data_IF_159735558252
#
_entry.id   IF_159735558252
#
_cell.length_a   1.000
_cell.length_b   1.000
_cell.length_c   1.000
_cell.angle_alpha   90.00
_cell.angle_beta   90.00
_cell.angle_gamma   90.00
#
_symmetry.space_group_name_H-M   'P 1'
#
loop_
_entity.id
_entity.type
_entity.pdbx_description
1 polymer ?
#
# COMPACT_ATOMS: atom_id res chain seq x y z
N UNK A 1 9.72 -40.05 3.06
CA UNK A 1 10.40 -38.24 2.81
C UNK A 1 9.01 -37.56 2.79
N UNK A 2 9.38 -36.40 3.36
CA UNK A 2 8.12 -35.41 3.83
C UNK A 2 8.51 -34.88 2.49
N UNK A 3 7.49 -34.75 1.72
CA UNK A 3 7.18 -33.35 1.10
C UNK A 3 6.57 -32.33 0.74
N UNK A 4 7.72 -31.13 0.75
CA UNK A 4 7.31 -29.45 1.12
C UNK A 4 5.81 -29.86 0.65
N UNK A 5 4.87 -28.52 1.35
CA UNK A 5 3.83 -27.90 1.07
C UNK A 5 3.88 -27.18 -0.30
N UNK A 6 2.72 -27.57 -0.93
CA UNK A 6 2.35 -27.15 -2.32
C UNK A 6 1.50 -25.85 -2.24
N UNK A 7 1.79 -24.81 -2.86
CA UNK A 7 1.23 -23.47 -3.12
C UNK A 7 0.94 -22.68 -1.37
N UNK A 8 2.46 -22.64 -0.76
CA UNK A 8 2.10 -21.84 0.50
C UNK A 8 1.78 -20.73 -0.18
N UNK A 9 1.22 -19.78 0.56
CA UNK A 9 0.85 -18.20 -0.08
C UNK A 9 -0.47 -17.83 1.63
N UNK A 10 -1.18 -16.55 0.67
CA UNK A 10 -1.97 -16.12 1.53
C UNK A 10 -3.51 -16.44 1.72
N UNK A 11 -4.00 -16.89 2.54
CA UNK A 11 -4.62 -17.54 2.89
C UNK A 11 -6.47 -16.77 3.32
N UNK A 12 -5.84 -15.48 4.06
CA UNK A 12 -6.51 -14.67 4.65
C UNK A 12 -5.80 -13.46 4.72
N UNK A 13 -6.66 -12.20 4.53
CA UNK A 13 -6.35 -10.81 4.91
C UNK A 13 -7.38 -9.84 5.46
N UNK A 14 -6.80 -9.22 6.14
CA UNK A 14 -7.49 -8.23 7.05
C UNK A 14 -7.07 -7.00 7.36
N UNK A 15 -7.70 -5.71 7.27
CA UNK A 15 -6.85 -4.18 6.86
C UNK A 15 -7.74 -3.44 8.33
N UNK A 16 -6.61 -2.91 9.20
CA UNK A 16 -7.79 -1.79 10.06
C UNK A 16 -6.75 -0.60 9.62
N UNK A 17 -7.37 0.41 10.03
CA UNK A 17 -7.05 1.51 9.56
C UNK A 17 -7.76 2.40 10.41
N UNK A 18 -7.27 3.82 11.03
CA UNK A 18 -7.71 4.74 11.81
C UNK A 18 -9.54 5.30 11.47
N UNK A 19 -10.29 5.41 12.35
CA UNK A 19 -11.54 5.78 11.83
C UNK A 19 -11.58 7.54 11.38
N UNK A 20 -10.58 7.94 11.54
CA UNK A 20 -10.47 9.55 11.69
C UNK A 20 -9.05 9.96 9.92
N UNK A 21 -9.87 10.68 9.49
CA UNK A 21 -8.75 11.38 8.63
C UNK A 21 -8.61 12.91 8.41
N UNK A 22 -7.80 13.28 7.93
CA UNK A 22 -7.72 14.56 7.63
C UNK A 22 -7.41 15.09 6.26
N UNK A 23 -8.50 15.52 5.45
CA UNK A 23 -8.72 16.18 3.99
C UNK A 23 -7.35 16.80 3.54
N UNK A 24 -6.80 16.09 2.09
CA UNK A 24 -5.93 16.80 1.49
C UNK A 24 -5.81 17.86 1.40
N UNK A 25 -6.79 18.59 0.37
CA UNK A 25 -7.19 20.00 0.40
C UNK A 25 -7.55 20.77 1.35
N UNK A 26 -7.98 20.25 2.38
CA UNK A 26 -8.79 21.64 3.04
C UNK A 26 -6.90 21.27 4.11
N UNK A 27 -6.25 20.88 4.16
CA UNK A 27 -4.72 20.78 4.59
C UNK A 27 -3.67 21.67 3.84
N UNK A 28 -4.02 21.62 2.26
CA UNK A 28 -3.31 22.57 1.50
C UNK A 28 -3.77 23.94 1.94
N UNK A 29 -5.14 24.28 2.25
CA UNK A 29 -5.44 25.56 2.85
C UNK A 29 -5.10 25.88 4.09
N UNK A 30 -4.85 24.99 4.64
CA UNK A 30 -4.91 25.23 6.48
C UNK A 30 -3.32 25.68 6.30
N UNK A 31 -2.16 25.08 5.45
CA UNK A 31 -0.60 25.33 5.30
C UNK A 31 -0.60 26.08 4.61
N UNK A 32 -1.13 27.21 4.05
CA UNK A 32 -0.87 28.26 3.44
C UNK A 32 -0.62 27.65 1.95
N UNK A 33 -0.30 26.79 1.31
CA UNK A 33 0.47 26.12 -0.02
C UNK A 33 -0.35 26.07 -1.05
N UNK A 34 -0.07 26.32 -2.10
CA UNK A 34 -0.75 26.15 -3.43
C UNK A 34 -1.55 25.05 -3.39
N UNK A 35 -2.75 25.03 -4.16
CA UNK A 35 -3.66 24.10 -4.61
C UNK A 35 -3.25 22.87 -5.32
N UNK A 36 -3.53 21.86 -5.32
CA UNK A 36 -3.06 20.71 -5.79
C UNK A 36 -1.28 20.62 -5.14
N UNK A 37 -0.60 20.92 -4.36
CA UNK A 37 0.38 20.06 -4.07
C UNK A 37 0.26 19.03 -3.26
N UNK A 38 -0.37 18.51 -2.57
CA UNK A 38 -0.57 17.43 -2.08
C UNK A 38 -1.40 16.45 -2.75
N UNK A 39 -3.25 16.90 -3.10
CA UNK A 39 -3.68 16.15 -3.83
C UNK A 39 -3.38 15.69 -5.49
N UNK A 40 -2.39 16.70 -6.07
CA UNK A 40 -1.63 16.22 -7.22
C UNK A 40 -0.25 15.70 -7.37
N UNK A 41 0.55 16.88 -6.84
CA UNK A 41 2.25 16.76 -6.33
C UNK A 41 2.29 15.31 -5.91
N UNK A 42 1.92 14.89 -4.65
CA UNK A 42 2.03 13.52 -4.14
C UNK A 42 0.72 12.70 -4.18
N UNK A 43 -0.45 13.28 -5.00
CA UNK A 43 -1.11 12.21 -5.17
C UNK A 43 -2.12 11.55 -4.21
N UNK A 44 -2.37 12.36 -3.38
CA UNK A 44 -3.16 11.94 -1.72
C UNK A 44 -4.35 12.63 -2.03
N UNK A 45 -5.03 12.53 -1.69
CA UNK A 45 -6.79 12.52 -0.96
C UNK A 45 -7.07 12.76 0.30
N UNK A 46 -6.78 11.76 1.36
CA UNK A 46 -6.81 11.37 2.36
C UNK A 46 -5.84 10.91 3.16
N UNK A 47 -5.66 11.56 4.60
CA UNK A 47 -4.52 10.86 5.35
C UNK A 47 -5.02 10.59 6.40
N UNK A 48 -5.33 9.09 6.61
CA UNK A 48 -5.86 8.40 8.18
C UNK A 48 -4.42 8.87 9.16
N UNK A 49 -4.98 9.20 10.28
CA UNK A 49 -3.95 9.29 11.20
C UNK A 49 -4.13 8.62 12.95
N UNK A 50 -3.63 8.18 13.67
CA UNK A 50 -3.56 7.56 15.11
C UNK A 50 -3.85 8.48 15.72
N UNK A 51 -4.67 8.14 16.81
CA UNK A 51 -4.56 9.11 18.08
C UNK A 51 -3.47 8.81 18.88
N UNK A 52 -3.36 9.11 20.36
CA UNK A 52 -2.40 8.70 21.38
C UNK A 52 -2.21 7.15 21.61
N UNK A 53 -3.03 6.22 20.80
CA UNK A 53 -4.05 4.76 21.10
C UNK A 53 -3.31 3.61 20.43
N UNK A 54 -2.46 4.11 19.38
CA UNK A 54 -1.62 3.42 18.73
C UNK A 54 -0.01 3.55 18.61
N UNK A 55 0.64 2.93 18.35
CA UNK A 55 2.36 3.24 18.35
C UNK A 55 3.40 1.59 17.24
N UNK A 56 4.30 2.62 16.77
CA UNK A 56 5.07 2.02 15.99
C UNK A 56 5.60 0.81 16.46
N UNK A 57 6.03 0.47 17.56
CA UNK A 57 7.25 -0.46 18.04
C UNK A 57 6.68 -1.96 17.62
N UNK A 58 5.90 -1.88 16.61
CA UNK A 58 5.64 -3.01 15.73
C UNK A 58 5.67 -3.27 14.62
N UNK A 59 6.51 -2.33 13.91
CA UNK A 59 6.07 -2.09 12.49
C UNK A 59 8.11 -2.11 11.67
N UNK A 60 8.89 -2.48 12.48
CA UNK A 60 10.50 -2.13 11.90
C UNK A 60 11.09 -3.03 12.04
N UNK A 61 11.54 -3.46 11.47
CA UNK A 61 13.00 -4.14 11.40
C UNK A 61 13.82 -4.82 10.15
N UNK A 62 15.16 -4.86 9.61
CA UNK A 62 15.40 -4.29 8.45
C UNK A 62 16.11 -5.17 6.98
N UNK A 63 16.27 -4.87 5.61
CA UNK A 63 17.09 -5.31 5.17
C UNK A 63 17.04 -5.77 3.50
N UNK A 64 18.16 -5.43 2.79
CA UNK A 64 18.38 -5.82 1.40
C UNK A 64 17.45 -7.27 0.66
N UNK A 65 17.61 -7.36 -0.74
CA UNK A 65 17.35 -8.34 -1.86
C UNK A 65 17.46 -7.98 -2.96
N UNK A 66 18.89 -8.26 -3.37
CA UNK A 66 19.17 -8.51 -4.71
C UNK A 66 19.44 -9.91 -5.10
N UNK A 67 18.31 -10.25 -6.02
CA UNK A 67 18.31 -11.47 -6.35
C UNK A 67 17.27 -11.87 -7.66
N UNK A 68 17.42 -11.72 -9.00
CA UNK A 68 16.61 -11.92 -9.58
C UNK A 68 15.36 -12.85 -9.60
N UNK A 69 14.15 -12.75 -9.82
CA UNK A 69 13.59 -13.65 -9.64
C UNK A 69 13.19 -14.50 -11.11
N UNK A 70 13.66 -15.73 -11.20
CA UNK A 70 13.71 -16.56 -12.66
C UNK A 70 12.17 -17.11 -12.98
N UNK A 71 11.69 -17.27 -13.54
CA UNK A 71 10.38 -17.79 -13.85
C UNK A 71 10.63 -19.38 -14.40
N UNK A 72 10.49 -20.78 -13.68
CA UNK A 72 10.09 -22.06 -14.25
C UNK A 72 10.92 -22.30 -15.59
N UNK A 73 12.58 -22.27 -15.01
CA UNK A 73 13.93 -22.94 -16.14
C UNK A 73 13.62 -22.36 -17.71
N UNK A 74 13.17 -21.30 -17.58
CA UNK A 74 13.24 -20.40 -19.17
C UNK A 74 14.75 -18.75 -18.82
N UNK A 75 15.24 -19.24 -19.86
CA UNK A 75 16.44 -17.86 -20.18
C UNK A 75 16.28 -16.48 -20.34
N UNK A 76 15.07 -16.45 -20.42
CA UNK A 76 14.36 -14.75 -20.41
C UNK A 76 14.26 -14.41 -18.78
N UNK A 77 14.28 -12.94 -19.03
CA UNK A 77 14.55 -12.35 -17.54
C UNK A 77 13.10 -11.71 -17.91
N UNK A 78 12.91 -11.95 -16.29
CA UNK A 78 11.14 -11.09 -16.00
C UNK A 78 11.59 -9.66 -16.11
N UNK A 79 10.11 -8.91 -17.37
CA UNK A 79 10.21 -7.58 -17.08
C UNK A 79 8.67 -7.39 -16.94
N UNK A 80 8.36 -5.71 -17.03
CA UNK A 80 6.96 -5.51 -16.64
C UNK A 80 5.71 -6.60 -17.38
N UNK A 81 6.46 -6.81 -18.46
CA UNK A 81 5.47 -6.83 -19.87
C UNK A 81 5.00 -9.17 -19.27
N UNK A 82 5.39 -9.05 -17.97
CA UNK A 82 5.37 -10.73 -17.73
C UNK A 82 4.04 -10.56 -16.09
N UNK A 83 4.00 -9.46 -15.74
CA UNK A 83 3.69 -9.09 -14.56
C UNK A 83 1.89 -8.56 -15.09
N UNK A 84 1.04 -9.29 -14.41
CA UNK A 84 -0.45 -8.77 -14.58
C UNK A 84 -0.94 -7.34 -13.97
N UNK A 85 -0.43 -7.53 -12.59
CA UNK A 85 -0.49 -6.34 -11.82
C UNK A 85 1.29 -5.83 -11.49
N UNK A 86 1.70 -4.77 -10.45
CA UNK A 86 2.98 -4.19 -10.17
C UNK A 86 2.35 -3.64 -8.98
N UNK A 87 2.75 -3.90 -7.57
CA UNK A 87 2.44 -3.27 -6.22
C UNK A 87 3.82 -2.74 -5.78
N UNK A 88 3.26 -1.44 -5.13
CA UNK A 88 4.91 -1.04 -4.28
C UNK A 88 4.48 -0.76 -2.91
N UNK A 89 5.51 -0.53 -2.07
CA UNK A 89 5.68 -0.12 -1.03
C UNK A 89 4.93 1.33 -1.55
N UNK A 90 4.03 1.98 -0.43
CA UNK A 90 3.72 3.90 -1.11
C UNK A 90 3.34 4.50 -0.39
N UNK A 91 4.70 5.25 -0.19
CA UNK A 91 4.82 6.41 0.94
C UNK A 91 3.78 7.02 0.70
N UNK A 92 3.44 7.51 -0.97
CA UNK A 92 2.45 8.86 -1.64
C UNK A 92 2.37 8.25 -2.98
N UNK A 93 1.39 8.02 -3.26
CA UNK A 93 0.51 7.82 -4.94
C UNK A 93 2.12 8.29 -6.16
N UNK A 94 2.40 9.16 -6.11
CA UNK A 94 3.27 10.21 -6.99
C UNK A 94 4.80 9.38 -7.38
N UNK A 95 4.69 8.92 -6.12
CA UNK A 95 6.32 7.54 -6.42
C UNK A 95 6.28 6.76 -6.70
N UNK A 96 4.91 6.10 -6.48
CA UNK A 96 4.67 4.67 -7.40
C UNK A 96 4.64 4.70 -9.07
N UNK A 97 3.75 5.96 -9.02
CA UNK A 97 4.06 6.22 -10.42
C UNK A 97 5.23 6.27 -11.16
N UNK A 98 6.43 7.34 -10.65
CA UNK A 98 7.31 6.98 -10.88
C UNK A 98 8.22 6.13 -10.46
N UNK A 99 7.99 4.82 -9.83
CA UNK A 99 8.76 3.72 -9.49
C UNK A 99 8.19 3.09 -10.64
N UNK A 100 7.13 2.95 -11.45
CA UNK A 100 6.62 2.00 -12.61
C UNK A 100 7.32 2.19 -13.70
N UNK A 101 7.57 4.07 -13.86
CA UNK A 101 8.55 4.25 -15.17
C UNK A 101 9.49 4.08 -15.15
N UNK A 102 10.15 4.09 -13.82
CA UNK A 102 11.59 3.36 -13.61
C UNK A 102 12.12 1.94 -13.98
N UNK A 103 10.97 1.12 -13.64
CA UNK A 103 11.13 -0.93 -14.18
C UNK A 103 11.03 -0.33 -15.63
N UNK A 104 10.15 0.47 -16.23
CA UNK A 104 9.94 0.67 -17.86
C UNK A 104 11.13 0.95 -18.22
N UNK A 105 12.04 1.94 -17.62
CA UNK A 105 13.46 2.48 -17.57
C UNK A 105 14.40 1.06 -17.50
N UNK A 106 14.52 0.54 -16.41
CA UNK A 106 14.98 -0.38 -16.59
C UNK A 106 15.43 -1.73 -17.55
N UNK A 107 13.74 -2.02 -18.17
CA UNK A 107 13.04 -2.96 -19.56
C UNK A 107 13.97 -2.24 -20.31
N UNK A 108 13.75 -0.88 -20.62
CA UNK A 108 14.84 0.10 -21.65
C UNK A 108 16.14 -0.29 -22.05
N UNK A 109 16.81 -0.30 -20.64
CA UNK A 109 18.21 -0.40 -20.99
C UNK A 109 18.49 -1.66 -21.08
N UNK A 110 17.92 -2.80 -20.70
CA UNK A 110 18.46 -4.09 -20.62
C UNK A 110 17.56 -4.12 -22.46
N UNK A 111 17.52 -3.61 -23.28
CA UNK A 111 16.69 -3.84 -24.42
C UNK A 111 17.54 -3.84 -25.65
N UNK A 112 18.13 -4.55 -26.47
CA UNK A 112 18.98 -4.56 -27.53
C UNK A 112 18.87 -2.99 -28.36
N UNK A 113 19.95 -2.35 -28.39
CA UNK A 113 19.74 -1.40 -29.37
C UNK A 113 18.73 -0.98 -30.85
N UNK A 114 18.93 -2.30 -31.23
CA UNK A 114 18.36 -2.46 -32.26
C UNK A 114 16.48 -2.68 -32.55
N UNK A 115 16.29 -2.62 -31.24
CA UNK A 115 14.45 -3.17 -30.56
C UNK A 115 14.32 -2.02 -29.69
N UNK A 116 14.90 -1.16 -29.72
CA UNK A 116 14.71 -0.12 -29.06
C UNK A 116 13.32 0.84 -29.80
N UNK A 117 13.59 1.22 -30.48
CA UNK A 117 12.63 1.83 -31.43
C UNK A 117 11.49 1.03 -31.85
N UNK A 118 11.39 -0.08 -32.05
CA UNK A 118 10.07 -1.10 -31.95
C UNK A 118 9.38 -0.98 -30.58
N UNK A 119 10.03 -1.48 -29.50
CA UNK A 119 9.56 -1.74 -27.80
C UNK A 119 9.12 -0.22 -27.16
N UNK A 120 9.51 0.80 -27.48
CA UNK A 120 9.58 2.17 -26.86
C UNK A 120 9.67 3.23 -27.80
N UNK A 121 8.70 2.92 -28.98
CA UNK A 121 8.66 4.29 -29.90
C UNK A 121 8.68 5.79 -28.89
N UNK A 122 9.60 6.85 -29.44
CA UNK A 122 9.43 8.51 -29.09
C UNK A 122 10.24 8.59 -27.70
N UNK A 123 11.30 7.31 -27.21
CA UNK A 123 12.39 7.21 -26.17
C UNK A 123 13.65 6.85 -27.03
N UNK A 124 13.80 7.64 -28.15
CA UNK A 124 15.00 6.86 -28.90
C UNK A 124 16.42 7.95 -28.62
N UNK A 125 15.94 8.87 -27.99
CA UNK A 125 16.92 9.66 -27.36
C UNK A 125 17.35 9.50 -25.85
N UNK A 126 17.36 8.69 -24.96
CA UNK A 126 17.99 8.13 -24.28
C UNK A 126 18.50 6.80 -24.24
N UNK A 127 19.42 6.15 -25.42
CA UNK A 127 20.00 5.28 -25.70
C UNK A 127 20.53 4.84 -24.98
N UNK A 128 21.67 6.04 -24.32
CA UNK A 128 22.99 5.84 -23.90
C UNK A 128 22.77 6.25 -22.83
N UNK A 129 21.88 6.25 -21.99
CA UNK A 129 21.05 6.40 -20.48
C UNK A 129 21.99 5.33 -19.53
N UNK A 130 22.75 5.98 -18.32
CA UNK A 130 22.74 5.00 -17.47
C UNK A 130 21.66 5.53 -16.44
N UNK A 131 21.68 4.11 -15.95
CA UNK A 131 20.54 4.30 -13.94
C UNK A 131 21.03 5.29 -13.05
N UNK A 132 22.02 5.03 -13.15
CA UNK A 132 22.69 5.54 -11.91
C UNK A 132 23.05 7.33 -11.97
N UNK A 133 22.84 7.79 -13.09
CA UNK A 133 23.06 9.00 -13.84
C UNK A 133 21.54 10.10 -13.80
N UNK A 134 20.50 9.15 -13.84
CA UNK A 134 19.11 9.39 -14.14
C UNK A 134 18.09 9.71 -13.01
N UNK A 135 18.78 9.38 -11.68
CA UNK A 135 17.70 9.27 -10.44
C UNK A 135 16.77 10.83 -10.31
N UNK A 136 17.13 11.90 -10.80
CA UNK A 136 16.73 13.45 -10.41
C UNK A 136 15.96 13.72 -12.30
N UNK A 137 16.65 13.25 -13.17
CA UNK A 137 17.11 13.36 -14.23
C UNK A 137 15.07 13.65 -14.75
N UNK A 138 14.72 15.28 -15.23
CA UNK A 138 13.15 15.48 -15.11
C UNK A 138 13.16 14.96 -16.76
N UNK A 139 13.73 14.68 -17.37
CA UNK A 139 13.33 14.69 -18.99
C UNK A 139 13.15 13.34 -19.23
N UNK A 140 13.91 12.36 -18.09
CA UNK A 140 13.82 10.91 -18.28
C UNK A 140 12.77 10.67 -17.57
N UNK A 141 12.48 11.40 -16.96
CA UNK A 141 11.11 10.63 -15.75
C UNK A 141 10.22 11.16 -16.33
N UNK A 142 9.75 12.37 -16.99
CA UNK A 142 8.61 12.83 -17.80
C UNK A 142 8.40 12.01 -18.89
N UNK A 143 9.29 11.62 -19.65
CA UNK A 143 9.21 10.41 -20.79
C UNK A 143 8.98 9.48 -20.67
N UNK A 144 9.39 8.02 -19.17
CA UNK A 144 8.90 7.39 -19.38
C UNK A 144 7.60 7.41 -18.38
N UNK A 145 7.36 8.57 -17.62
CA UNK A 145 6.07 8.34 -17.05
C UNK A 145 5.03 8.54 -18.22
N UNK A 146 5.42 9.08 -19.02
CA UNK A 146 4.36 9.33 -20.60
C UNK A 146 4.01 8.29 -20.95
N UNK A 147 5.17 7.57 -21.51
CA UNK A 147 5.59 6.60 -22.40
C UNK A 147 4.97 5.09 -20.87
N UNK A 148 4.45 5.07 -20.06
CA UNK A 148 4.03 4.03 -19.28
C UNK A 148 2.47 4.11 -18.55
N UNK A 149 2.58 5.38 -18.89
CA UNK A 149 0.59 5.80 -18.89
C UNK A 149 -0.09 4.46 -18.12
N UNK A 150 -0.39 3.35 -19.93
CA UNK A 150 -0.96 2.81 -20.46
C UNK A 150 -0.74 1.98 -18.87
N UNK A 151 0.25 1.30 -18.75
CA UNK A 151 0.55 0.64 -17.94
C UNK A 151 0.47 0.63 -16.66
N UNK A 152 0.28 2.17 -16.37
CA UNK A 152 -0.05 2.33 -15.25
C UNK A 152 -1.30 2.33 -14.32
N UNK A 153 -1.86 2.71 -15.39
CA UNK A 153 -3.38 2.75 -15.56
C UNK A 153 -4.37 1.30 -15.28
N UNK A 154 -3.47 0.01 -15.75
CA UNK A 154 -4.27 -1.02 -15.98
C UNK A 154 -3.46 -2.07 -14.81
N UNK A 155 -2.31 -1.72 -14.42
CA UNK A 155 -1.08 -2.69 -13.48
C UNK A 155 -1.00 -2.37 -12.45
N UNK A 156 -1.75 -0.71 -11.91
CA UNK A 156 -0.32 -0.81 -10.93
C UNK A 156 -1.90 0.49 -9.99
N UNK A 157 -2.03 0.96 -10.74
CA UNK A 157 -3.47 2.02 -10.36
C UNK A 157 -4.10 1.66 -9.48
N UNK A 158 -4.70 0.23 -9.66
CA UNK A 158 -5.56 -0.60 -8.79
C UNK A 158 -4.96 -0.69 -7.36
N UNK A 159 -4.22 -0.96 -7.44
CA UNK A 159 -3.00 -0.86 -6.29
C UNK A 159 -3.29 0.16 -5.09
N UNK A 160 -3.39 1.66 -5.86
CA UNK A 160 -3.32 2.68 -5.04
C UNK A 160 -4.74 3.09 -4.42
N UNK A 161 -5.70 2.49 -4.41
CA UNK A 161 -6.86 2.80 -3.64
C UNK A 161 -6.67 3.69 -2.49
N UNK A 162 -6.43 2.29 -1.18
CA UNK A 162 -5.92 2.61 0.14
C UNK A 162 -4.83 3.60 0.55
N UNK A 163 -4.08 3.73 -0.42
CA UNK A 163 -2.79 4.98 -0.12
C UNK A 163 -3.12 5.88 -0.31
N UNK A 164 -4.25 6.25 -1.28
CA UNK A 164 -4.78 7.63 -1.73
C UNK A 164 -5.71 8.08 -0.67
N UNK A 165 -6.27 7.10 -0.13
CA UNK A 165 -7.57 7.58 1.18
C UNK A 165 -7.24 7.63 2.50
N UNK A 166 -5.87 7.10 2.79
CA UNK A 166 -5.34 6.93 4.24
C UNK A 166 -3.58 7.43 3.90
N UNK A 167 -3.26 7.25 3.23
CA UNK A 167 -1.40 7.75 3.13
C UNK A 167 -0.87 6.75 3.53
N UNK A 168 0.85 7.22 4.13
CA UNK A 168 2.07 6.14 4.10
C UNK A 168 1.49 5.07 5.51
N UNK A 169 1.00 4.24 5.37
CA UNK A 169 1.00 3.26 6.41
C UNK A 169 2.34 2.65 6.93
N UNK A 170 3.61 3.08 6.48
CA UNK A 170 4.98 2.20 6.65
C UNK A 170 4.72 0.67 5.72
N UNK A 171 5.35 -0.19 6.54
CA UNK A 171 5.14 -1.67 6.53
C UNK A 171 4.00 -2.45 5.39
N UNK A 172 2.76 -1.67 6.20
CA UNK A 172 1.66 -2.31 5.24
C UNK A 172 1.21 -1.69 4.07
N UNK A 173 1.72 -0.83 4.28
CA UNK A 173 1.35 -0.10 2.73
C UNK A 173 1.35 -0.48 1.86
N UNK A 174 2.43 -1.49 1.24
CA UNK A 174 2.43 -2.57 0.23
C UNK A 174 1.51 -3.78 0.07
N UNK A 175 0.88 -3.89 1.17
CA UNK A 175 -0.25 -4.84 1.85
C UNK A 175 -1.41 -4.33 1.37
N UNK A 176 -1.16 -3.22 2.09
CA UNK A 176 -2.46 -2.28 1.37
C UNK A 176 -2.70 -2.01 0.01
N UNK A 177 -1.67 -2.03 -0.49
CA UNK A 177 -1.94 -2.17 -2.40
C UNK A 177 -2.12 -3.41 -2.58
N UNK A 178 -1.85 -4.84 -2.40
CA UNK A 178 -2.25 -5.75 -2.37
C UNK A 178 -3.94 -6.24 -1.87
N UNK A 179 -4.72 -5.54 -0.71
CA UNK A 179 -5.97 -5.54 -0.58
C UNK A 179 -6.38 -4.47 -1.52
N UNK A 180 -6.14 -3.50 -2.00
CA UNK A 180 -6.45 -2.47 -3.11
C UNK A 180 -7.00 -3.38 -4.66
N UNK A 181 -5.94 -4.27 -5.26
CA UNK A 181 -5.81 -4.75 -5.72
C UNK A 181 -7.44 -5.94 -5.93
N UNK A 182 -7.25 -6.29 -4.83
CA UNK A 182 -8.03 -7.68 -4.61
C UNK A 182 -9.63 -6.91 -4.47
N UNK A 183 -9.50 -5.61 -3.93
CA UNK A 183 -11.71 -5.51 -3.37
C UNK A 183 -11.49 -4.15 -4.99
N UNK A 184 -10.84 -3.94 -5.62
CA UNK A 184 -10.64 -3.34 -6.76
C UNK A 184 -11.09 -4.03 -8.29
N UNK A 185 -11.19 -5.50 -7.98
CA UNK A 185 -10.91 -6.17 -9.29
C UNK A 185 -11.91 -7.53 -8.78
N UNK A 186 -13.06 -8.44 -9.58
CA UNK A 186 -13.83 -9.56 -9.68
C UNK A 186 -12.63 -10.92 -9.64
N UNK A 187 -13.01 -12.36 -8.73
CA UNK A 187 -12.74 -13.27 -8.59
C UNK A 187 -11.96 -13.97 -10.51
N UNK A 188 -12.58 -13.38 -11.25
CA UNK A 188 -12.11 -14.23 -12.50
C UNK A 188 -11.64 -12.95 -13.31
N UNK A 189 -11.21 -11.82 -12.84
CA UNK A 189 -10.56 -10.91 -13.37
C UNK A 189 -9.63 -10.88 -12.32
N UNK A 190 -8.96 -11.56 -11.29
CA UNK A 190 -7.87 -11.95 -10.53
C UNK A 190 -7.15 -12.76 -10.75
N UNK A 191 -8.18 -14.43 -11.61
CA UNK A 191 -7.62 -15.54 -11.64
C UNK A 191 -6.30 -15.91 -12.53
N UNK A 192 -5.28 -16.65 -11.94
CA UNK A 192 -4.16 -16.83 -12.38
C UNK A 192 -3.65 -15.55 -12.39
N UNK A 193 -3.58 -14.15 -12.28
CA UNK A 193 -2.43 -13.45 -12.61
C UNK A 193 -1.52 -13.21 -11.82
N UNK A 194 -0.34 -13.03 -12.28
CA UNK A 194 1.24 -12.96 -11.41
C UNK A 194 1.22 -11.35 -11.49
N UNK A 195 1.39 -11.51 -9.93
CA UNK A 195 1.28 -9.97 -9.44
C UNK A 195 2.91 -9.50 -8.98
N UNK A 196 3.81 -8.44 -9.21
CA UNK A 196 4.55 -8.44 -8.68
C UNK A 196 4.61 -7.34 -7.43
N UNK A 197 5.72 -7.73 -6.64
CA UNK A 197 5.23 -6.68 -5.63
C UNK A 197 6.81 -6.44 -4.89
N UNK A 198 6.93 -4.89 -4.63
CA UNK A 198 8.28 -4.60 -4.37
C UNK A 198 8.16 -3.55 -3.05
N UNK A 199 8.41 -4.51 -2.23
CA UNK A 199 8.72 -3.74 -0.73
C UNK A 199 10.05 -3.21 -0.55
N UNK A 200 9.58 -2.42 0.34
CA UNK A 200 10.90 -0.75 1.00
C UNK A 200 11.10 -0.62 1.88
N UNK A 201 12.20 -0.37 2.40
CA UNK A 201 12.30 0.51 4.32
C UNK A 201 13.37 0.89 3.86
N UNK A 202 13.60 2.26 4.30
CA UNK A 202 14.69 3.08 4.66
C UNK A 202 15.56 2.87 5.55
N UNK A 203 17.24 2.92 5.42
CA UNK A 203 18.29 2.33 5.95
C UNK A 203 19.61 1.84 5.21
N UNK A 204 19.22 0.93 4.47
CA UNK A 204 17.74 0.19 3.50
C UNK A 204 17.87 -1.39 3.32
N UNK A 205 16.22 -1.56 3.15
CA UNK A 205 15.70 -3.02 2.58
C UNK A 205 15.08 -2.75 1.53
N UNK A 206 14.99 -4.14 0.71
CA UNK A 206 14.05 -4.03 -0.22
C UNK A 206 14.20 -5.71 -0.92
N UNK A 207 12.86 -5.65 -1.17
CA UNK A 207 12.56 -6.79 -1.58
C UNK A 207 11.76 -7.10 -3.29
N UNK A 208 12.02 -7.14 -3.99
CA UNK A 208 11.28 -7.57 -5.64
C UNK A 208 10.34 -8.92 -5.67
N UNK A 209 9.56 -9.59 -4.99
CA UNK A 209 9.08 -10.55 -5.17
C UNK A 209 7.66 -11.03 -6.30
N UNK A 210 7.03 -11.91 -6.24
CA UNK A 210 6.03 -12.23 -7.14
C UNK A 210 4.99 -13.20 -6.54
N UNK A 211 3.45 -13.02 -6.63
CA UNK A 211 2.74 -14.35 -6.09
C UNK A 211 2.11 -14.46 -8.04
N UNK A 212 1.42 -15.60 -7.42
CA UNK A 212 0.11 -16.41 -8.45
C UNK A 212 -1.00 -16.38 -8.07
N UNK A 213 -2.12 -15.87 -8.73
CA UNK A 213 -3.38 -15.44 -7.52
C UNK A 213 -4.27 -17.08 -8.44
N UNK A 214 -4.41 -18.10 -7.62
CA UNK A 214 -5.47 -19.20 -7.88
C UNK A 214 -6.15 -18.90 -9.41
N UNK A 215 -6.25 -20.26 -10.31
CA UNK A 215 -6.52 -19.89 -11.02
C UNK A 215 -8.53 -19.93 -11.02
N UNK A 216 -8.77 -20.71 -9.64
CA UNK A 216 -10.00 -21.29 -9.50
C UNK A 216 -10.93 -19.78 -8.93
N UNK A 217 -11.79 -19.35 -9.50
CA UNK A 217 -12.29 -18.35 -9.17
C UNK A 217 -14.22 -18.28 -9.07
N UNK A 218 -14.48 -20.07 -9.00
CA UNK A 218 -15.55 -20.16 -8.66
C UNK A 218 -16.08 -19.74 -7.31
N UNK A 219 -17.52 -19.66 -6.99
CA UNK A 219 -18.02 -19.66 -5.68
C UNK A 219 -17.62 -20.44 -4.37
N UNK A 220 -17.69 -19.95 -3.18
CA UNK A 220 -16.76 -20.88 -2.33
C UNK A 220 -15.07 -20.80 -2.79
N UNK A 221 -14.84 -20.60 -3.48
CA UNK A 221 -12.90 -21.10 -4.23
C UNK A 221 -12.82 -20.55 -2.44
N UNK A 222 -10.89 -20.70 -2.33
CA UNK A 222 -10.40 -20.06 -1.78
C UNK A 222 -10.27 -18.61 -2.38
N UNK A 223 -10.33 -18.01 -3.30
CA UNK A 223 -9.73 -16.50 -3.87
C UNK A 223 -11.05 -16.30 -3.29
N UNK A 224 -12.48 -16.22 -3.93
CA UNK A 224 -14.19 -16.08 -3.62
C UNK A 224 -14.04 -16.00 -2.06
N UNK A 225 -13.42 -16.56 -1.11
CA UNK A 225 -13.37 -16.28 0.38
C UNK A 225 -12.90 -15.46 0.92
N UNK A 226 -11.13 -15.07 0.23
CA UNK A 226 -10.82 -14.28 0.39
C UNK A 226 -11.08 -12.75 0.39
N UNK A 227 -12.01 -12.83 -1.13
CA UNK A 227 -12.46 -11.62 -1.71
C UNK A 227 -13.68 -10.87 -0.96
N UNK A 228 -14.63 -12.07 -0.72
CA UNK A 228 -15.81 -11.86 0.34
C UNK A 228 -15.29 -11.38 1.94
N UNK A 229 -14.43 -12.37 2.36
CA UNK A 229 -13.92 -11.50 3.84
C UNK A 229 -12.80 -10.30 3.51
N UNK A 230 -12.92 -9.22 2.53
CA UNK A 230 -12.95 -7.69 2.62
C UNK A 230 -13.74 -6.80 2.22
N UNK A 231 -14.96 -7.53 1.51
CA UNK A 231 -16.25 -6.83 1.58
C UNK A 231 -16.14 -5.52 2.33
N UNK A 232 -16.20 -5.28 3.38
CA UNK A 232 -16.04 -4.41 4.56
C UNK A 232 -15.45 -3.24 3.92
N UNK A 233 -14.32 -3.38 3.52
CA UNK A 233 -13.04 -2.92 2.99
C UNK A 233 -13.78 -0.94 2.75
N UNK A 234 -14.12 -1.34 1.59
CA UNK A 234 -14.51 -0.13 1.07
C UNK A 234 -15.78 0.59 1.90
N UNK A 235 -16.92 -0.12 2.03
CA UNK A 235 -17.80 0.56 3.35
C UNK A 235 -17.01 1.26 4.39
N UNK A 236 -15.76 0.45 5.21
CA UNK A 236 -14.75 0.72 6.76
C UNK A 236 -14.49 2.31 6.18
N UNK A 237 -13.86 2.32 5.10
CA UNK A 237 -12.92 3.41 4.25
C UNK A 237 -14.21 5.15 4.39
N UNK A 238 -15.27 4.44 3.75
CA UNK A 238 -16.13 5.36 3.66
C UNK A 238 -17.06 6.40 4.96
N UNK A 239 -16.73 4.85 5.89
CA UNK A 239 -17.09 4.99 7.29
C UNK A 239 -16.43 5.78 8.31
N UNK A 240 -15.24 6.24 7.81
CA UNK A 240 -14.41 7.34 8.60
C UNK A 240 -14.86 8.64 8.73
N UNK A 241 -14.17 9.29 9.99
CA UNK A 241 -15.00 10.34 9.86
C UNK A 241 -14.04 11.75 9.66
N UNK A 242 -14.07 12.63 8.53
CA UNK A 242 -13.35 13.85 8.34
C UNK A 242 -12.95 14.65 10.07
N UNK A 243 -11.72 15.39 10.10
CA UNK A 243 -11.38 15.95 10.94
C UNK A 243 -10.43 16.99 10.71
N UNK A 244 -10.95 18.46 11.11
CA UNK A 244 -10.53 19.72 10.53
C UNK A 244 -9.47 19.82 10.81
N UNK A 245 -7.99 20.07 9.85
CA UNK A 245 -6.92 20.65 9.87
C UNK A 245 -6.38 21.25 10.89
N UNK A 246 -7.18 21.74 12.11
CA UNK A 246 -6.81 22.85 13.05
C UNK A 246 -6.64 21.73 14.12
N UNK A 247 -8.06 20.64 14.24
CA UNK A 247 -8.16 19.75 15.22
C UNK A 247 -7.39 18.78 15.16
N UNK A 248 -6.60 18.44 13.74
CA UNK A 248 -5.58 17.42 13.24
C UNK A 248 -4.39 17.92 13.57
N UNK A 249 -4.19 19.04 13.59
CA UNK A 249 -2.93 19.42 14.15
C UNK A 249 -2.85 19.82 15.89
N UNK A 250 -3.59 19.93 16.43
CA UNK A 250 -3.84 19.41 18.15
C UNK A 250 -3.73 18.16 18.58
N UNK A 251 -4.18 17.37 17.32
CA UNK A 251 -4.10 15.58 18.00
C UNK A 251 -1.92 15.34 17.74
N UNK A 252 -1.45 15.84 16.81
CA UNK A 252 -0.39 16.10 16.79
C UNK A 252 0.25 16.53 17.92
N UNK A 253 0.13 17.22 18.11
CA UNK A 253 0.99 17.88 19.38
C UNK A 253 0.40 17.35 21.00
N UNK A 254 -0.85 16.76 21.11
CA UNK A 254 -1.26 15.78 22.10
C UNK A 254 -0.26 14.66 21.74
N UNK A 255 -0.19 14.15 20.86
CA UNK A 255 0.82 12.71 20.50
C UNK A 255 2.46 13.15 20.79
N UNK A 256 2.92 14.24 20.48
CA UNK A 256 4.11 14.12 20.71
C UNK A 256 4.19 14.92 21.98
N UNK A 257 3.67 15.43 22.65
CA UNK A 257 3.49 16.05 23.71
C UNK A 257 3.18 14.88 25.58
N UNK A 258 3.07 13.40 24.43
CA UNK A 258 2.51 12.44 25.43
C UNK A 258 3.52 11.42 25.01
N UNK A 259 4.24 11.39 24.19
CA UNK A 259 4.76 10.16 23.74
C UNK A 259 5.75 9.28 24.59
N UNK A 260 6.42 9.95 25.39
CA UNK A 260 7.38 9.20 26.94
C UNK A 260 6.59 9.59 27.91
N UNK A 261 5.30 9.99 28.24
CA UNK A 261 4.85 10.19 29.06
C UNK A 261 4.29 9.24 29.90
N UNK A 262 4.47 9.13 31.45
CA UNK A 262 4.33 7.80 32.15
C UNK A 262 3.88 8.45 33.91
N UNK A 263 2.88 8.25 34.56
CA UNK A 263 2.07 7.84 34.03
C UNK A 263 0.90 8.59 33.76
N UNK A 264 -0.02 8.27 32.33
CA UNK A 264 -0.59 8.84 31.53
C UNK A 264 -2.00 8.36 31.03
N UNK A 265 -3.43 9.06 31.54
CA UNK A 265 -4.56 8.51 30.63
C UNK A 265 -4.63 9.26 29.76
N UNK A 266 -4.98 8.35 28.05
CA UNK A 266 -5.71 9.42 26.86
C UNK A 266 -6.40 9.99 27.02
N UNK A 267 -6.78 11.41 26.57
CA UNK A 267 -7.79 12.43 26.63
C UNK A 267 -8.93 12.10 25.46
N UNK A 268 -8.34 10.97 24.26
CA UNK A 268 -9.03 11.19 22.93
C UNK A 268 -10.57 10.32 23.32
N UNK A 269 -11.85 10.26 22.85
CA UNK A 269 -13.21 10.03 23.30
C UNK A 269 -12.71 8.07 22.71
N UNK A 270 -13.28 6.81 23.09
CA UNK A 270 -12.94 5.94 22.63
C UNK A 270 -14.02 6.13 21.33
N UNK A 271 -15.51 6.91 21.27
CA UNK A 271 -16.38 6.78 20.82
C UNK A 271 -16.22 6.75 19.22
N UNK A 272 -14.88 7.39 18.84
CA UNK A 272 -14.57 7.91 17.29
C UNK A 272 -14.40 6.32 16.95
N UNK A 273 -13.90 5.36 17.63
CA UNK A 273 -13.22 4.16 17.54
C UNK A 273 -14.31 2.85 16.58
N UNK A 274 -13.71 2.35 15.53
CA UNK A 274 -14.58 1.66 15.20
C UNK A 274 -15.01 -0.22 16.29
N UNK A 275 -16.34 -0.45 16.04
CA UNK A 275 -16.58 -1.65 16.68
C UNK A 275 -15.50 -2.67 16.90
N UNK A 276 -15.42 -3.01 18.26
CA UNK A 276 -14.26 -3.80 18.44
C UNK A 276 -12.53 -3.74 18.06
N UNK A 277 -12.34 -2.18 18.28
CA UNK A 277 -11.09 -2.07 18.19
C UNK A 277 -10.52 -1.75 19.59
N UNK A 278 -9.30 -2.25 19.39
CA UNK A 278 -8.68 -2.26 20.62
C UNK A 278 -7.74 -0.61 20.97
N UNK A 279 -7.77 -0.64 22.34
CA UNK A 279 -7.41 1.38 22.74
C UNK A 279 -6.99 1.08 24.10
N UNK A 280 -5.70 2.09 23.90
CA UNK A 280 -4.99 2.22 25.54
C UNK A 280 -5.68 2.94 26.35
N UNK A 281 -6.55 2.23 27.29
CA UNK A 281 -7.20 2.53 28.32
C UNK A 281 -5.78 4.02 29.17
N UNK A 282 -4.73 3.10 29.69
CA UNK A 282 -3.54 3.85 30.90
C UNK A 282 -2.81 3.15 30.68
N UNK A 283 -1.50 3.99 30.70
CA UNK A 283 -0.02 4.00 31.08
C UNK A 283 0.44 4.33 32.49
N UNK A 284 0.62 3.02 33.12
CA UNK A 284 0.93 3.45 34.60
C UNK A 284 2.31 4.21 34.99
N UNK A 285 3.04 4.33 35.96
CA UNK A 285 4.08 4.93 36.57
C UNK A 285 5.36 4.01 36.06
N UNK A 286 4.76 2.95 36.06
CA UNK A 286 6.12 1.71 35.23
C UNK A 286 6.21 1.36 33.80
N UNK A 287 5.49 2.03 33.29
CA UNK A 287 5.24 2.58 31.89
C UNK A 287 4.35 0.97 31.40
N UNK A 288 3.99 0.19 32.08
CA UNK A 288 2.87 -0.43 31.95
C UNK A 288 1.68 -0.33 31.17
N UNK A 289 1.47 -0.79 29.74
CA UNK A 289 -0.09 -0.41 29.25
C UNK A 289 -1.42 -1.41 29.37
N UNK A 290 -2.12 -0.80 29.47
CA UNK A 290 -3.62 -1.34 29.85
C UNK A 290 -4.69 -0.99 28.52
N UNK A 291 -5.10 -1.67 28.03
CA UNK A 291 -5.91 -1.53 26.80
C UNK A 291 -7.24 -2.33 27.26
N UNK A 292 -8.53 -1.42 26.73
CA UNK A 292 -9.91 -1.71 26.51
C UNK A 292 -10.26 -2.24 25.49
N UNK A 293 -11.23 -3.05 24.64
CA UNK A 293 -11.66 -2.98 23.36
C UNK A 293 -13.13 -2.40 23.18
N UNK A 294 -13.46 -1.37 22.03
CA UNK A 294 -15.13 -1.24 21.46
C UNK A 294 -15.73 -2.44 21.68
N UNK A 295 -16.98 -2.68 22.64
CA UNK A 295 -17.76 -3.63 21.86
C UNK A 295 -18.14 -4.18 20.37
N UNK A 296 -18.44 -5.14 20.30
CA UNK A 296 -18.49 -5.36 18.64
C UNK A 296 -19.64 -4.96 18.56
N UNK A 297 -20.49 -4.54 17.47
CA UNK A 297 -21.69 -4.18 16.91
C UNK A 297 -22.08 -5.78 16.98
N UNK A 298 -23.37 -5.70 17.12
CA UNK A 298 -24.33 -6.81 17.17
C UNK A 298 -24.40 -7.16 15.70
N UNK A 299 -23.74 -8.71 15.01
CA UNK A 299 -23.69 -9.34 13.77
C UNK A 299 -25.26 -9.75 13.55
N UNK A 300 -26.46 -9.56 13.00
CA UNK A 300 -26.99 -10.37 12.76
C UNK A 300 -26.44 -12.05 12.47
N UNK A 301 -26.96 -13.46 13.38
CA UNK A 301 -26.37 -14.12 12.97
C UNK A 301 -25.79 -15.09 12.14
N UNK A 302 -25.07 -14.66 11.79
CA UNK A 302 -24.04 -15.16 10.31
C UNK A 302 -23.90 -16.87 11.17
N UNK A 303 -24.61 -18.40 10.68
CA UNK A 303 -24.33 -19.61 11.09
C UNK A 303 -22.71 -19.66 10.63
N UNK A 304 -22.07 -19.65 11.88
CA UNK A 304 -20.32 -20.37 11.43
C UNK A 304 -20.69 -21.77 11.46
N UNK A 305 -20.27 -21.05 9.51
CA UNK A 305 -20.22 -23.03 9.05
C UNK A 305 -18.41 -23.31 9.72
N UNK A 306 -18.21 -24.56 10.98
CA UNK A 306 -17.86 -24.94 11.44
C UNK A 306 -16.65 -25.51 10.64
N UNK A 307 -15.18 -25.74 9.98
CA UNK A 307 -14.29 -25.84 9.32
C UNK A 307 -14.24 -27.85 9.65
#
# INVERSE_FOLDING_TARGET
MATWPKDVGIVALELLVPSLYVDQAQLEEFDGVSAGKYTIGFGQSKMGFCTDREDIISLCLTVKAQKAIQVDGGKEAIRLKHLDAMLFHSPYCKLVQKSLARLVLNDYVLTSKNELAAKFPGLENFAEVKLEDTYFDRDVEKAFMTFSKGDFEKKTKPSLFIANQVGNMYTPSLYGGLVSLLVCESASGLAGKRVGLFSYGSGLASSLYSLRISKDASKGSALDKLLSGLSYVKPMLEARKAVDPLEFSQIMEVREKNHHKAPYTPQSSPDTLFPGTWYLDYIDDKHRRFYQRIPLAEQPQIQRLAL
#
